data_IF_877037575507
#
_entry.id   IF_877037575507
#
_cell.length_a   1.000
_cell.length_b   1.000
_cell.length_c   1.000
_cell.angle_alpha   90.00
_cell.angle_beta   90.00
_cell.angle_gamma   90.00
#
_symmetry.space_group_name_H-M   'P 1'
#
loop_
_entity.id
_entity.type
_entity.pdbx_description
1 polymer ?
#
# COMPACT_ATOMS: atom_id res chain seq x y z
N UNK A 1 8.44 9.17 -35.98
CA UNK A 1 7.20 8.58 -34.70
C UNK A 1 7.66 7.96 -33.46
N UNK A 2 8.02 8.61 -32.20
CA UNK A 2 8.15 8.57 -31.03
C UNK A 2 8.04 7.36 -30.35
N UNK A 3 8.86 6.16 -29.94
CA UNK A 3 8.35 5.24 -29.15
C UNK A 3 7.75 5.49 -27.69
N UNK A 4 6.43 5.64 -27.19
CA UNK A 4 5.89 5.50 -26.35
C UNK A 4 6.28 3.98 -25.29
N UNK A 5 6.74 4.51 -24.67
CA UNK A 5 7.42 3.20 -23.31
C UNK A 5 6.29 3.53 -22.50
N UNK A 6 5.23 2.30 -22.63
CA UNK A 6 4.03 1.85 -21.47
C UNK A 6 4.32 2.05 -20.06
N UNK A 7 2.86 2.13 -19.09
CA UNK A 7 3.16 1.79 -18.29
C UNK A 7 3.78 0.13 -17.59
N UNK A 8 4.14 -0.49 -18.42
CA UNK A 8 4.83 -1.69 -18.25
C UNK A 8 6.19 -1.77 -18.79
N UNK A 9 7.29 -1.29 -18.35
CA UNK A 9 8.68 -1.71 -18.50
C UNK A 9 9.36 -2.49 -17.67
N UNK A 10 9.63 -3.32 -18.59
CA UNK A 10 10.85 -4.69 -18.14
C UNK A 10 12.30 -3.77 -17.59
N UNK A 11 12.82 -3.42 -16.79
CA UNK A 11 13.80 -2.85 -16.56
C UNK A 11 15.21 -3.47 -16.67
N UNK A 12 15.66 -2.74 -17.89
CA UNK A 12 16.80 -3.59 -18.79
C UNK A 12 17.63 -3.07 -17.57
N UNK A 13 19.03 -3.35 -16.57
CA UNK A 13 19.54 -3.04 -16.04
C UNK A 13 21.00 -2.07 -16.07
N UNK A 14 20.70 -0.84 -17.54
CA UNK A 14 21.99 0.26 -17.48
C UNK A 14 21.95 1.27 -16.45
N UNK A 15 22.86 1.89 -16.47
CA UNK A 15 23.61 2.71 -15.45
C UNK A 15 22.80 4.25 -15.28
N UNK A 16 21.99 4.28 -16.02
CA UNK A 16 20.59 5.34 -15.94
C UNK A 16 20.20 5.67 -15.24
N UNK A 17 19.40 7.05 -15.04
CA UNK A 17 18.95 7.52 -14.03
C UNK A 17 16.96 6.42 -13.88
N UNK A 18 16.65 6.13 -13.25
CA UNK A 18 15.00 5.74 -13.00
C UNK A 18 14.15 6.98 -13.15
N UNK A 19 12.96 6.83 -13.98
CA UNK A 19 12.14 7.35 -13.64
C UNK A 19 11.15 7.37 -13.08
N UNK A 20 10.62 8.01 -12.53
CA UNK A 20 9.03 7.63 -11.14
C UNK A 20 8.41 6.98 -12.31
N UNK A 21 7.53 6.01 -11.60
CA UNK A 21 6.41 5.47 -11.88
C UNK A 21 6.12 4.25 -11.02
N UNK A 22 4.81 3.79 -11.94
CA UNK A 22 4.48 2.44 -10.93
C UNK A 22 5.31 1.17 -11.99
N UNK A 23 6.47 0.83 -10.94
CA UNK A 23 6.88 -0.71 -11.69
C UNK A 23 6.73 -1.65 -11.37
N UNK A 24 6.53 -3.19 -11.77
CA UNK A 24 6.63 -4.42 -11.49
C UNK A 24 7.83 -5.07 -11.30
N UNK A 25 9.05 -4.57 -11.60
CA UNK A 25 10.18 -5.02 -10.69
C UNK A 25 10.58 -4.38 -9.54
N UNK A 26 10.33 -4.88 -8.29
CA UNK A 26 10.07 -4.06 -7.03
C UNK A 26 12.08 -5.27 -6.25
N UNK A 27 12.18 -6.24 -6.64
CA UNK A 27 13.01 -7.18 -6.43
C UNK A 27 14.50 -6.30 -6.15
N UNK A 28 14.47 -4.80 -6.69
CA UNK A 28 15.61 -4.55 -5.64
C UNK A 28 15.51 -2.61 -5.80
N UNK A 29 15.25 -2.13 -4.12
CA UNK A 29 14.71 -1.18 -4.33
C UNK A 29 15.83 0.35 -3.85
N UNK A 30 16.04 1.28 -3.85
CA UNK A 30 17.00 2.32 -3.30
C UNK A 30 17.36 2.77 -4.71
N UNK A 31 18.34 3.90 -4.60
CA UNK A 31 18.61 4.51 -5.26
C UNK A 31 17.57 6.26 -5.84
N UNK A 32 18.52 7.04 -6.65
CA UNK A 32 17.32 8.01 -6.77
C UNK A 32 16.79 8.22 -8.45
N UNK A 33 15.84 9.11 -8.18
CA UNK A 33 14.54 8.83 -9.64
C UNK A 33 15.05 10.27 -10.02
N UNK A 34 14.14 10.50 -11.43
CA UNK A 34 13.40 11.42 -11.70
C UNK A 34 12.70 11.74 -11.94
N UNK A 35 11.92 12.77 -11.41
CA UNK A 35 9.76 12.89 -11.35
C UNK A 35 9.75 13.11 -12.67
N UNK A 36 7.91 12.71 -13.08
CA UNK A 36 7.72 12.32 -13.74
C UNK A 36 5.97 13.16 -13.78
N UNK A 37 5.80 13.99 -13.98
CA UNK A 37 4.04 14.35 -14.08
C UNK A 37 2.92 13.99 -15.10
N UNK A 38 3.52 12.80 -15.59
CA UNK A 38 2.58 11.85 -16.51
C UNK A 38 1.78 11.98 -16.09
N UNK A 39 0.21 12.39 -16.51
CA UNK A 39 -1.24 12.21 -15.82
C UNK A 39 -1.48 10.69 -16.48
N UNK A 40 -1.81 10.18 -15.31
CA UNK A 40 -2.00 8.66 -15.14
C UNK A 40 -3.50 8.61 -15.59
N UNK A 41 -4.36 9.55 -14.60
CA UNK A 41 -6.06 8.94 -14.22
C UNK A 41 -6.34 10.31 -13.57
N UNK A 42 -7.86 10.76 -14.02
CA UNK A 42 -8.29 11.60 -12.82
C UNK A 42 -9.41 10.49 -11.70
N UNK A 43 -9.78 11.18 -10.40
CA UNK A 43 -10.58 10.70 -10.04
C UNK A 43 -12.01 11.89 -9.37
N UNK A 44 -13.04 11.70 -9.25
CA UNK A 44 -13.52 12.75 -8.95
C UNK A 44 -14.72 12.34 -7.93
N UNK A 45 -14.73 12.55 -6.65
CA UNK A 45 -15.26 11.85 -5.16
C UNK A 45 -15.32 13.01 -4.36
N UNK A 46 -15.73 12.89 -3.22
CA UNK A 46 -15.57 13.76 -2.31
C UNK A 46 -14.83 13.93 -1.24
N UNK A 47 -13.72 12.29 -1.10
CA UNK A 47 -12.82 12.21 -0.23
C UNK A 47 -11.73 12.05 -1.00
N UNK A 48 -10.79 11.65 -0.46
CA UNK A 48 -8.78 11.63 -0.62
C UNK A 48 -9.25 10.02 -0.44
N UNK A 49 -8.14 9.18 -0.99
CA UNK A 49 -7.81 8.35 -1.68
C UNK A 49 -6.80 7.80 -2.09
N UNK A 50 -6.16 6.75 -1.31
CA UNK A 50 -5.17 6.17 -1.85
C UNK A 50 -5.51 5.09 -2.61
N UNK A 51 -4.81 4.83 -4.15
CA UNK A 51 -5.19 4.46 -5.29
C UNK A 51 -4.09 3.09 -5.14
N UNK A 52 -4.95 2.18 -3.67
CA UNK A 52 -4.39 0.66 -4.06
C UNK A 52 -3.84 -0.18 -5.45
N UNK A 53 -3.17 -1.15 -5.80
CA UNK A 53 -2.95 -1.44 -7.36
C UNK A 53 -2.51 -3.15 -6.20
N UNK A 54 -1.72 -3.38 -5.55
CA UNK A 54 -1.49 -4.66 -5.44
C UNK A 54 -0.54 -4.56 -4.14
N UNK A 55 0.26 -5.99 -3.50
CA UNK A 55 1.10 -6.38 -2.48
C UNK A 55 1.69 -7.12 -2.59
N UNK A 56 3.17 -7.23 -1.79
CA UNK A 56 4.24 -7.76 -2.09
C UNK A 56 4.10 -8.64 -0.62
N UNK A 57 4.80 -9.82 -0.44
CA UNK A 57 4.27 -10.68 0.88
C UNK A 57 6.04 -10.84 0.96
N UNK A 58 6.90 -11.01 0.22
CA UNK A 58 8.63 -11.90 0.28
C UNK A 58 9.86 -10.75 0.48
N UNK A 59 10.04 -10.17 1.43
CA UNK A 59 11.00 -9.28 2.00
C UNK A 59 12.67 -10.13 1.50
N UNK A 60 13.32 -9.65 0.64
CA UNK A 60 14.64 -10.36 -0.12
C UNK A 60 16.09 -9.43 0.27
N UNK A 61 16.09 -9.11 1.70
CA UNK A 61 17.20 -7.48 1.88
C UNK A 61 17.28 -6.28 0.69
N UNK A 62 16.55 -6.79 -0.59
CA UNK A 62 16.93 -5.84 -1.26
C UNK A 62 15.67 -4.83 -1.53
N UNK A 63 14.58 -6.20 -1.86
CA UNK A 63 13.24 -4.96 -2.22
C UNK A 63 12.46 -6.24 -2.18
N UNK A 64 11.48 -6.41 -2.75
CA UNK A 64 10.03 -7.29 -3.00
C UNK A 64 10.15 -8.36 -4.01
N UNK A 65 9.49 -9.25 -3.39
CA UNK A 65 9.20 -10.37 -4.46
C UNK A 65 7.72 -11.09 -4.30
N UNK A 66 6.96 -12.08 -4.77
CA UNK A 66 6.15 -12.61 -4.42
C UNK A 66 6.66 -13.76 -3.92
N UNK A 67 6.05 -14.54 -2.94
CA UNK A 67 5.82 -15.81 -2.53
C UNK A 67 5.70 -17.04 -3.32
N UNK A 68 6.40 -18.08 -3.60
CA UNK A 68 6.05 -19.44 -3.88
C UNK A 68 4.49 -19.39 -3.54
N UNK A 69 3.78 -20.44 -4.41
CA UNK A 69 2.54 -20.87 -3.88
C UNK A 69 1.90 -21.35 -4.90
N UNK A 70 0.76 -22.12 -4.50
CA UNK A 70 -0.74 -21.73 -5.62
C UNK A 70 -1.21 -21.24 -4.77
N UNK A 71 -1.52 -19.75 -6.10
CA UNK A 71 -2.83 -19.11 -5.02
C UNK A 71 -3.58 -19.08 -6.34
N UNK A 72 -5.18 -18.81 -5.90
CA UNK A 72 -6.34 -18.90 -6.86
C UNK A 72 -6.67 -17.81 -6.93
N UNK A 73 -7.50 -17.58 -7.99
CA UNK A 73 -8.13 -16.44 -9.05
C UNK A 73 -9.73 -16.19 -8.34
N UNK A 74 -9.82 -14.77 -7.88
CA UNK A 74 -11.01 -14.60 -7.48
C UNK A 74 -11.87 -14.13 -8.73
N UNK A 75 -13.24 -14.98 -9.53
CA UNK A 75 -13.61 -13.47 -11.15
C UNK A 75 -14.89 -12.56 -10.07
N UNK A 76 -14.63 -11.99 -10.56
CA UNK A 76 -16.34 -10.94 -10.23
C UNK A 76 -17.00 -10.25 -11.58
N UNK A 77 -18.06 -10.23 -11.78
CA UNK A 77 -18.48 -9.36 -12.67
C UNK A 77 -19.02 -8.11 -12.67
N UNK A 78 -19.04 -6.92 -13.44
CA UNK A 78 -19.27 -5.47 -13.10
C UNK A 78 -20.70 -5.67 -12.38
N UNK A 79 -20.75 -4.89 -11.02
CA UNK A 79 -21.89 -4.06 -10.02
C UNK A 79 -21.86 -5.60 -9.27
N UNK A 80 -21.03 -6.36 -9.30
CA UNK A 80 -21.36 -7.61 -8.10
C UNK A 80 -20.32 -6.94 -6.91
N UNK A 81 -20.05 -7.24 -5.70
CA UNK A 81 -19.92 -6.85 -4.75
C UNK A 81 -18.37 -8.00 -4.75
N UNK A 82 -17.39 -7.09 -4.36
CA UNK A 82 -15.55 -7.65 -4.77
C UNK A 82 -15.22 -7.98 -3.18
N UNK A 83 -14.92 -9.18 -3.32
CA UNK A 83 -14.37 -9.57 -1.85
C UNK A 83 -13.15 -9.22 -1.69
N UNK A 84 -12.69 -8.50 -0.54
CA UNK A 84 -10.80 -8.27 -0.36
C UNK A 84 -10.79 -8.72 1.15
N UNK A 85 -9.56 -8.68 1.58
CA UNK A 85 -9.12 -8.52 3.00
C UNK A 85 -9.57 -7.48 3.64
N UNK A 86 -10.03 -6.39 3.14
CA UNK A 86 -10.11 -5.26 3.33
C UNK A 86 -11.60 -4.47 4.25
N UNK A 87 -11.57 -3.82 5.30
CA UNK A 87 -12.99 -4.08 5.64
C UNK A 87 -13.66 -3.05 4.89
N UNK A 88 -15.34 -3.09 4.54
CA UNK A 88 -16.10 -2.79 4.39
C UNK A 88 -17.02 -1.73 5.45
N UNK A 89 -17.21 -0.07 5.39
CA UNK A 89 -18.23 0.90 6.01
C UNK A 89 -19.69 0.52 6.18
N UNK A 90 -20.38 0.99 6.48
CA UNK A 90 -21.47 0.90 6.82
C UNK A 90 -22.75 1.15 5.48
N UNK A 91 -23.12 -0.19 4.76
CA UNK A 91 -24.04 0.44 3.42
C UNK A 91 -25.04 1.76 3.33
N UNK A 92 -25.12 2.54 4.91
CA UNK A 92 -25.64 3.74 4.58
C UNK A 92 -24.65 5.10 4.34
N UNK A 93 -23.37 5.35 3.79
CA UNK A 93 -22.64 6.25 3.71
C UNK A 93 -22.08 5.44 2.44
N UNK A 94 -22.25 4.79 1.79
CA UNK A 94 -21.93 4.28 0.21
C UNK A 94 -22.19 5.46 -0.51
N UNK A 95 -21.09 5.86 -1.29
CA UNK A 95 -20.49 6.84 -2.15
C UNK A 95 -19.91 6.32 -3.14
N UNK A 96 -20.11 6.73 -4.51
CA UNK A 96 -19.33 6.40 -5.54
C UNK A 96 -17.79 7.71 -6.12
N UNK A 97 -16.97 6.97 -6.91
CA UNK A 97 -15.90 7.93 -7.01
C UNK A 97 -15.85 7.62 -8.54
N UNK A 98 -15.71 8.57 -9.59
CA UNK A 98 -15.67 8.27 -10.95
C UNK A 98 -14.35 8.48 -11.76
N UNK A 99 -13.75 7.58 -12.11
CA UNK A 99 -11.81 7.32 -12.10
C UNK A 99 -12.15 7.12 -13.89
N UNK A 100 -11.54 8.39 -14.59
CA UNK A 100 -10.94 8.73 -15.84
C UNK A 100 -9.81 8.10 -16.40
N UNK A 101 -9.55 6.94 -16.83
CA UNK A 101 -7.95 6.93 -16.94
C UNK A 101 -7.23 7.66 -17.96
N UNK A 102 -6.25 8.83 -17.94
CA UNK A 102 -5.66 9.03 -19.09
C UNK A 102 -4.36 8.19 -19.91
N UNK A 103 -3.72 7.42 -19.13
CA UNK A 103 -2.97 6.30 -19.25
C UNK A 103 -2.96 4.75 -19.01
N UNK A 104 -3.51 4.16 -20.09
CA UNK A 104 -4.06 2.77 -20.33
C UNK A 104 -3.49 1.67 -18.89
N UNK A 105 -4.28 1.44 -18.43
CA UNK A 105 -3.83 0.12 -17.40
C UNK A 105 -4.83 -1.05 -17.56
N UNK A 106 -4.29 -2.33 -17.64
CA UNK A 106 -4.50 -3.65 -17.67
C UNK A 106 -5.68 -4.09 -16.00
N UNK A 107 -5.39 -3.38 -15.26
CA UNK A 107 -6.03 -3.48 -13.67
C UNK A 107 -7.00 -2.48 -13.35
N UNK A 108 -7.96 -2.57 -12.33
CA UNK A 108 -8.42 -1.49 -11.74
C UNK A 108 -7.29 -0.96 -10.67
N UNK A 109 -7.65 0.36 -10.32
CA UNK A 109 -7.39 0.93 -8.42
C UNK A 109 -8.73 0.14 -7.78
N UNK A 110 -7.83 0.18 -6.60
CA UNK A 110 -8.58 0.07 -5.28
C UNK A 110 -8.47 1.34 -4.45
N UNK A 111 -9.92 1.03 -3.62
CA UNK A 111 -9.47 2.13 -2.82
C UNK A 111 -10.32 1.40 -1.14
N UNK A 112 -9.93 1.69 0.38
CA UNK A 112 -10.26 1.38 1.47
C UNK A 112 -11.85 1.41 1.23
N UNK A 113 -12.81 -0.05 1.68
CA UNK A 113 -13.81 0.28 1.45
C UNK A 113 -14.54 -0.26 0.28
N UNK A 114 -13.95 -0.40 -1.01
CA UNK A 114 -14.07 -0.66 -2.23
C UNK A 114 -15.77 -1.99 -2.16
N UNK A 115 -16.53 -1.39 -2.72
CA UNK A 115 -17.81 -2.42 -3.11
C UNK A 115 -17.83 -3.44 -3.94
N UNK A 116 -17.94 -2.64 -5.00
CA UNK A 116 -18.32 -3.03 -6.25
C UNK A 116 -17.26 -1.92 -7.65
N UNK A 117 -17.35 -2.28 -8.74
CA UNK A 117 -17.56 -1.37 -9.73
C UNK A 117 -17.83 -1.32 -11.14
N UNK A 118 -18.38 -0.60 -11.72
CA UNK A 118 -19.21 -0.34 -12.69
C UNK A 118 -18.17 -0.19 -13.76
N UNK A 119 -18.21 -0.71 -14.91
CA UNK A 119 -17.92 -0.73 -16.13
C UNK A 119 -18.94 -0.70 -17.27
N UNK A 120 -18.28 -0.15 -18.40
CA UNK A 120 -18.86 -0.89 -19.83
C UNK A 120 -18.97 -1.78 -20.37
N UNK A 121 -18.80 -2.61 -21.18
CA UNK A 121 -18.90 -3.54 -21.87
C UNK A 121 -18.67 -4.57 -20.73
N UNK A 122 -18.90 -4.79 -19.85
CA UNK A 122 -19.46 -5.68 -18.73
C UNK A 122 -17.97 -6.68 -18.79
N UNK A 123 -16.91 -6.19 -18.33
CA UNK A 123 -15.41 -6.91 -18.66
C UNK A 123 -15.60 -7.93 -17.28
N UNK A 124 -15.04 -9.22 -16.66
CA UNK A 124 -15.01 -9.68 -16.03
C UNK A 124 -13.52 -8.85 -14.93
N UNK A 125 -13.69 -9.05 -14.01
CA UNK A 125 -12.70 -8.88 -12.66
C UNK A 125 -11.96 -9.80 -11.96
N UNK A 126 -10.85 -9.81 -12.60
CA UNK A 126 -9.70 -10.69 -11.94
C UNK A 126 -8.68 -10.63 -10.88
N UNK A 127 -9.21 -11.20 -9.60
CA UNK A 127 -8.34 -10.81 -8.36
C UNK A 127 -7.40 -11.89 -7.78
N UNK A 128 -6.45 -11.82 -8.14
CA UNK A 128 -5.28 -12.68 -7.99
C UNK A 128 -5.24 -12.66 -6.25
N UNK A 129 -5.71 -13.69 -5.58
CA UNK A 129 -5.47 -14.08 -4.30
C UNK A 129 -3.81 -14.16 -3.41
N UNK A 130 -2.94 -13.72 -4.40
CA UNK A 130 -1.83 -13.87 -3.72
C UNK A 130 -1.48 -12.11 -3.33
N UNK A 131 -1.61 -11.13 -4.21
CA UNK A 131 -1.36 -9.91 -4.33
C UNK A 131 -2.42 -9.10 -4.44
N UNK A 132 -4.04 -9.43 -4.35
CA UNK A 132 -4.90 -8.80 -4.44
C UNK A 132 -5.07 -7.49 -5.59
N UNK A 133 -4.19 -7.91 -6.65
CA UNK A 133 -4.70 -7.47 -8.04
C UNK A 133 -5.48 -7.45 -8.96
N UNK A 134 -6.35 -6.81 -8.90
CA UNK A 134 -7.40 -6.85 -10.10
C UNK A 134 -7.13 -6.70 -11.62
N UNK A 135 -6.84 -7.63 -12.19
CA UNK A 135 -6.75 -7.85 -13.81
C UNK A 135 -7.94 -7.30 -14.73
N UNK A 136 -8.04 -6.64 -15.60
CA UNK A 136 -9.53 -6.64 -16.24
C UNK A 136 -9.12 -7.37 -17.74
N UNK A 137 -10.46 -8.21 -17.60
CA UNK A 137 -10.37 -9.29 -18.81
C UNK A 137 -11.88 -8.91 -18.93
N UNK A 138 -11.45 -9.51 -20.82
CA UNK A 138 -12.87 -9.69 -21.70
C UNK A 138 -13.61 -11.17 -21.18
N UNK A 139 -14.81 -11.24 -21.49
CA UNK A 139 -15.50 -12.96 -21.53
C UNK A 139 -14.94 -14.06 -21.97
N UNK A 140 -13.22 -13.82 -22.80
CA UNK A 140 -12.65 -14.32 -23.52
C UNK A 140 -11.24 -14.79 -23.14
N UNK A 141 -11.30 -14.07 -22.01
CA UNK A 141 -10.09 -14.09 -21.07
C UNK A 141 -8.72 -13.40 -21.60
N UNK A 142 -9.01 -12.29 -22.94
CA UNK A 142 -7.95 -11.36 -23.20
C UNK A 142 -8.37 -10.34 -22.21
N UNK A 143 -6.55 -9.79 -22.23
CA UNK A 143 -6.51 -8.58 -20.76
C UNK A 143 -7.69 -7.36 -21.80
N UNK A 144 -8.36 -6.41 -21.09
CA UNK A 144 -9.14 -5.88 -21.62
C UNK A 144 -8.57 -3.78 -20.59
N UNK A 145 -8.34 -3.02 -21.69
CA UNK A 145 -8.31 -1.87 -21.07
C UNK A 145 -9.51 -0.85 -20.80
N UNK A 146 -10.01 -0.57 -19.76
CA UNK A 146 -10.68 0.62 -19.54
C UNK A 146 -10.55 2.47 -19.93
N UNK A 147 -10.94 3.01 -20.19
CA UNK A 147 -10.86 4.37 -20.30
C UNK A 147 -11.82 5.13 -19.32
N UNK A 148 -12.78 4.50 -18.75
CA UNK A 148 -13.37 4.76 -17.40
C UNK A 148 -14.37 3.94 -16.51
N UNK A 149 -14.44 4.21 -15.35
CA UNK A 149 -15.25 2.94 -14.79
C UNK A 149 -15.53 3.95 -13.04
N UNK A 150 -16.65 3.28 -12.78
CA UNK A 150 -16.97 3.98 -10.80
C UNK A 150 -16.98 2.88 -10.27
N UNK A 151 -16.27 2.95 -9.04
CA UNK A 151 -16.03 2.65 -7.84
C UNK A 151 -17.40 2.87 -6.82
N UNK A 152 -18.03 2.08 -6.31
CA UNK A 152 -18.83 2.02 -5.23
C UNK A 152 -18.07 1.73 -3.90
N UNK A 153 -17.81 2.45 -3.01
CA UNK A 153 -17.00 2.29 -1.49
C UNK A 153 -18.07 2.74 -0.36
N UNK A 154 -17.90 2.45 1.08
CA UNK A 154 -17.87 2.60 1.66
C UNK A 154 -16.87 2.75 2.88
N UNK A 155 -16.39 3.99 3.15
CA UNK A 155 -15.45 3.80 3.98
C UNK A 155 -15.31 3.49 5.54
N UNK A 156 -14.16 2.27 6.17
CA UNK A 156 -14.29 1.90 7.35
C UNK A 156 -14.48 2.93 8.33
N UNK A 157 -15.24 2.50 9.45
CA UNK A 157 -14.94 3.20 10.84
C UNK A 157 -14.26 2.70 11.92
N UNK A 158 -13.46 2.86 12.32
CA UNK A 158 -12.68 2.29 13.28
C UNK A 158 -12.35 2.60 14.59
N UNK A 159 -13.53 2.11 15.71
CA UNK A 159 -13.66 1.87 17.12
C UNK A 159 -11.80 2.14 17.93
N UNK A 160 -11.56 2.86 18.53
CA UNK A 160 -10.68 2.94 18.95
C UNK A 160 -10.44 2.41 20.33
N UNK A 161 -11.47 1.74 21.19
CA UNK A 161 -11.82 0.68 21.71
C UNK A 161 -11.44 -0.39 21.83
N UNK A 162 -12.05 -0.79 20.62
CA UNK A 162 -11.39 -2.20 19.89
C UNK A 162 -10.13 -2.19 19.31
N UNK A 163 -9.67 -1.00 18.63
CA UNK A 163 -8.20 -1.22 18.38
C UNK A 163 -7.14 -1.59 19.94
N UNK A 164 -7.43 -0.70 20.79
CA UNK A 164 -6.80 -0.72 22.32
C UNK A 164 -7.11 -2.29 23.33
N UNK A 165 -8.03 -2.69 22.24
CA UNK A 165 -8.28 -4.36 22.67
C UNK A 165 -7.10 -5.46 21.91
N UNK A 166 -6.43 -4.94 21.28
CA UNK A 166 -5.71 -5.75 20.15
C UNK A 166 -4.37 -6.53 20.79
N UNK A 167 -5.04 -7.67 21.61
CA UNK A 167 -3.86 -8.60 22.50
C UNK A 167 -2.32 -9.03 21.61
N UNK A 168 -1.37 -8.96 22.13
CA UNK A 168 -0.26 -10.29 21.76
C UNK A 168 -0.38 -10.84 21.52
N UNK A 169 -0.93 -11.93 22.08
CA UNK A 169 -1.06 -13.19 22.34
C UNK A 169 -2.08 -13.65 21.28
N UNK A 170 -2.75 -12.61 20.57
CA UNK A 170 -3.75 -13.40 19.61
C UNK A 170 -2.90 -13.40 18.18
N UNK A 171 -1.44 -12.89 18.30
CA UNK A 171 -0.74 -13.11 17.28
C UNK A 171 -0.27 -14.35 16.90
N UNK A 172 0.25 -15.15 17.98
CA UNK A 172 0.57 -16.32 18.29
C UNK A 172 -0.68 -17.53 17.77
N UNK A 173 -1.21 -17.12 17.59
CA UNK A 173 -2.61 -18.11 17.22
C UNK A 173 -3.51 -17.54 15.89
N UNK A 174 -2.81 -16.83 15.26
CA UNK A 174 -3.47 -16.51 13.84
C UNK A 174 -3.16 -17.78 13.09
N UNK A 175 -4.24 -17.71 11.67
CA UNK A 175 -3.68 -19.13 10.80
C UNK A 175 -2.80 -19.02 10.15
N UNK A 176 -2.31 -20.01 9.75
CA UNK A 176 -1.28 -20.82 8.99
C UNK A 176 -1.32 -19.71 7.54
N UNK A 177 -2.10 -19.38 6.88
CA UNK A 177 -1.96 -18.12 6.14
C UNK A 177 -1.38 -17.23 6.56
N UNK A 178 -1.28 -16.39 7.20
CA UNK A 178 -0.42 -15.26 8.30
C UNK A 178 1.08 -15.44 8.13
N UNK A 179 1.56 -16.85 8.12
CA UNK A 179 2.95 -16.95 7.91
C UNK A 179 3.62 -16.57 6.69
N UNK A 180 3.42 -15.91 6.05
CA UNK A 180 3.92 -15.38 5.05
C UNK A 180 3.99 -14.09 4.97
N UNK A 181 2.85 -13.28 5.86
CA UNK A 181 2.99 -12.05 6.34
C UNK A 181 4.29 -11.71 7.54
N UNK A 182 4.44 -12.42 8.14
CA UNK A 182 5.63 -12.55 8.97
C UNK A 182 7.24 -12.77 7.88
N UNK A 183 7.37 -13.74 7.45
CA UNK A 183 8.38 -13.78 6.81
C UNK A 183 9.78 -12.76 6.03
N UNK A 184 10.35 -12.96 6.71
CA UNK A 184 11.96 -12.03 6.99
C UNK A 184 13.18 -13.07 6.54
N UNK A 185 14.16 -12.75 5.74
CA UNK A 185 15.26 -13.31 5.29
C UNK A 185 15.79 -13.55 6.92
N UNK A 186 16.53 -14.95 6.36
CA UNK A 186 17.34 -15.26 7.70
C UNK A 186 18.72 -14.25 8.03
N UNK A 187 19.33 -13.66 6.58
CA UNK A 187 20.37 -12.89 6.47
C UNK A 187 19.56 -11.37 7.17
N UNK A 188 18.91 -10.86 7.57
CA UNK A 188 18.38 -9.40 8.05
C UNK A 188 19.54 -9.34 9.28
N UNK A 189 19.61 -8.19 9.74
CA UNK A 189 20.77 -8.27 10.31
C UNK A 189 20.05 -7.71 11.38
N UNK A 190 20.60 -8.20 13.42
CA UNK A 190 20.13 -8.52 14.34
C UNK A 190 19.79 -7.20 14.93
N UNK A 191 20.94 -5.98 14.16
CA UNK A 191 20.76 -4.77 14.83
C UNK A 191 18.95 -4.37 14.58
N UNK A 192 18.45 -4.79 13.29
CA UNK A 192 17.13 -4.24 13.08
C UNK A 192 15.84 -5.06 13.73
N UNK A 193 16.66 -6.52 14.35
CA UNK A 193 15.48 -7.10 15.08
C UNK A 193 14.97 -6.66 16.64
N UNK A 194 16.59 -5.82 17.34
CA UNK A 194 16.35 -5.44 18.20
C UNK A 194 15.90 -4.08 17.90
N UNK A 195 15.75 -3.38 17.34
CA UNK A 195 15.55 -2.16 17.19
C UNK A 195 13.69 -2.25 17.10
N UNK A 196 13.44 -3.03 16.56
CA UNK A 196 11.71 -3.29 16.56
C UNK A 196 11.37 -4.00 18.14
N UNK A 197 11.93 -4.41 18.46
CA UNK A 197 11.37 -5.34 19.60
C UNK A 197 11.41 -3.95 21.22
N UNK A 198 12.65 -3.05 21.03
CA UNK A 198 13.08 -1.89 21.32
C UNK A 198 11.98 -0.56 21.53
N UNK A 199 11.36 -0.57 19.99
CA UNK A 199 9.98 0.24 19.73
C UNK A 199 8.49 -0.28 20.28
N UNK A 200 8.74 -1.74 20.60
CA UNK A 200 7.11 -2.16 20.61
C UNK A 200 6.98 -2.72 22.23
N UNK A 201 8.30 -3.71 22.37
CA UNK A 201 8.35 -4.27 24.11
C UNK A 201 7.30 -3.65 25.46
N UNK A 202 7.36 -2.28 25.11
CA UNK A 202 6.52 -1.55 26.16
C UNK A 202 5.31 -0.70 25.74
N UNK A 203 4.72 -1.33 24.68
CA UNK A 203 3.65 -0.62 24.02
C UNK A 203 1.99 -1.96 25.22
N UNK A 204 1.12 -1.59 25.35
CA UNK A 204 0.01 -2.45 25.97
C UNK A 204 -0.74 -3.15 24.69
N UNK A 205 -1.21 -2.58 22.97
CA UNK A 205 -1.83 -3.16 22.10
C UNK A 205 -1.02 -3.49 21.09
N UNK A 206 -1.21 -4.08 20.24
CA UNK A 206 -0.88 -4.44 19.32
C UNK A 206 -0.97 -3.05 18.10
N UNK A 207 -1.79 -2.46 18.14
CA UNK A 207 -1.97 -1.45 17.39
C UNK A 207 -1.41 -0.45 18.01
N UNK A 208 -1.27 0.14 19.58
CA UNK A 208 -0.01 0.65 19.91
C UNK A 208 1.81 0.47 19.42
N UNK A 209 2.06 -1.00 19.06
CA UNK A 209 3.22 -0.99 18.57
C UNK A 209 3.16 -1.23 17.17
N UNK A 210 2.22 -0.98 16.41
CA UNK A 210 2.45 -0.62 14.83
C UNK A 210 2.45 0.87 15.19
N UNK A 211 1.57 1.78 15.62
CA UNK A 211 1.54 3.43 15.76
C UNK A 211 3.12 3.37 16.28
N UNK A 212 3.70 2.52 17.47
CA UNK A 212 4.91 3.57 18.03
C UNK A 212 6.07 2.86 16.97
N UNK A 213 6.03 1.96 15.93
CA UNK A 213 6.99 1.78 14.35
C UNK A 213 6.68 3.04 14.14
N UNK A 214 5.45 3.25 13.51
CA UNK A 214 4.93 4.53 12.53
C UNK A 214 5.38 5.94 13.05
N UNK A 215 5.43 5.75 13.83
CA UNK A 215 5.91 7.24 14.96
C UNK A 215 7.12 7.57 14.58
N UNK A 216 8.64 6.31 14.74
CA UNK A 216 10.15 5.91 14.98
C UNK A 216 10.22 6.86 13.89
N UNK A 217 9.96 7.19 12.77
CA UNK A 217 10.63 8.00 11.67
C UNK A 217 10.37 9.31 11.61
N UNK A 218 9.66 9.55 12.04
CA UNK A 218 9.41 11.55 12.05
C UNK A 218 9.90 11.92 13.64
N UNK A 219 10.42 10.82 14.45
CA UNK A 219 11.17 11.48 15.73
C UNK A 219 12.81 11.44 15.85
N UNK A 220 13.21 10.17 14.85
CA UNK A 220 14.22 9.85 15.18
C UNK A 220 15.54 10.60 13.75
N UNK A 221 15.35 11.73 13.47
CA UNK A 221 15.97 12.27 12.20
C UNK A 221 15.82 12.07 10.97
N UNK A 222 14.93 11.00 10.30
CA UNK A 222 14.89 10.83 8.98
C UNK A 222 13.95 11.88 7.91
N UNK A 223 14.33 11.69 7.12
CA UNK A 223 14.05 13.02 6.05
C UNK A 223 13.33 12.30 4.82
N UNK A 224 12.45 12.94 4.45
CA UNK A 224 12.00 12.42 2.72
C UNK A 224 13.08 12.91 1.24
N UNK A 225 13.38 12.09 0.83
CA UNK A 225 14.04 12.82 -0.19
C UNK A 225 14.30 11.54 -1.51
N UNK A 226 14.32 12.45 -3.00
CA UNK A 226 13.95 11.42 -3.99
C UNK A 226 15.72 10.90 -5.06
N UNK A 227 16.47 12.41 -4.38
CA UNK A 227 17.84 12.48 -5.26
C UNK A 227 18.79 12.04 -4.43
N UNK A 228 19.09 12.13 -2.73
CA UNK A 228 20.02 11.74 -2.05
C UNK A 228 19.82 10.15 -1.53
N UNK A 229 19.07 9.73 -2.31
CA UNK A 229 18.61 8.12 -1.96
C UNK A 229 20.19 7.16 -2.44
N UNK A 230 20.49 6.09 -1.21
CA UNK A 230 21.56 5.45 -1.65
C UNK A 230 20.90 4.32 -2.29
N UNK A 231 21.99 3.58 -2.50
CA UNK A 231 21.69 1.91 -3.83
C UNK A 231 22.29 1.20 -2.28
N UNK A 232 22.03 0.21 -1.59
CA UNK A 232 22.79 -0.52 -0.79
C UNK A 232 23.53 -1.57 -1.66
N UNK A 233 25.08 -1.41 -1.06
CA UNK A 233 26.37 -2.30 -1.30
C UNK A 233 25.69 -3.82 -1.35
N UNK A 234 26.22 -4.49 -2.36
CA UNK A 234 25.83 -5.93 -3.10
C UNK A 234 25.51 -6.87 -1.55
N UNK A 235 26.03 -6.62 -0.21
CA UNK A 235 25.97 -7.73 0.91
C UNK A 235 25.33 -6.79 1.98
N UNK A 236 24.76 -5.68 1.79
CA UNK A 236 24.02 -4.62 2.51
C UNK A 236 22.60 -4.89 2.55
N UNK A 237 21.78 -4.78 3.60
CA UNK A 237 20.27 -4.89 3.68
C UNK A 237 19.88 -3.39 3.62
N UNK A 238 18.93 -3.43 2.23
CA UNK A 238 18.20 -2.28 2.19
C UNK A 238 17.80 -1.58 3.55
N UNK A 239 17.10 -2.33 4.64
CA UNK A 239 16.09 -1.60 5.70
C UNK A 239 17.40 -1.17 6.55
N UNK A 240 18.07 -1.84 6.69
CA UNK A 240 19.69 -1.54 7.79
C UNK A 240 20.26 -0.52 7.24
N UNK A 241 20.75 -0.64 6.08
CA UNK A 241 21.25 0.57 5.69
C UNK A 241 20.26 2.30 5.51
N UNK A 242 19.31 1.98 5.11
CA UNK A 242 18.26 3.12 5.53
C UNK A 242 18.25 3.39 7.58
N UNK A 243 17.68 2.53 8.39
CA UNK A 243 17.19 2.77 9.76
C UNK A 243 18.73 3.37 10.21
N UNK A 244 19.97 2.86 9.86
CA UNK A 244 21.05 3.22 10.85
C UNK A 244 21.99 3.91 10.32
N UNK A 245 21.93 4.39 8.74
CA UNK A 245 23.56 4.79 8.11
C UNK A 245 22.74 5.77 7.40
N UNK A 246 21.90 5.85 6.76
CA UNK A 246 21.47 7.53 5.87
C UNK A 246 20.24 8.32 6.59
N UNK A 247 19.46 7.03 6.68
CA UNK A 247 17.99 7.77 7.51
C UNK A 247 17.08 9.06 6.26
N UNK A 248 17.50 8.70 4.94
CA UNK A 248 17.27 9.52 3.45
C UNK A 248 16.82 9.01 2.71
N UNK A 249 15.43 8.88 2.79
CA UNK A 249 14.63 7.68 1.31
C UNK A 249 13.36 8.64 1.18
N UNK A 250 12.93 7.76 0.12
CA UNK A 250 11.30 8.29 -0.09
C UNK A 250 10.34 7.07 0.33
N UNK A 251 8.85 6.90 -0.19
CA UNK A 251 8.04 6.44 0.51
C UNK A 251 8.04 4.66 0.61
N UNK A 252 9.29 4.00 -0.58
CA UNK A 252 9.68 2.62 -0.79
C UNK A 252 10.69 2.26 0.42
N UNK A 253 11.62 3.22 1.02
CA UNK A 253 12.50 3.11 2.47
C UNK A 253 11.77 2.98 3.45
N UNK A 254 10.83 4.10 3.85
CA UNK A 254 9.89 4.05 4.90
C UNK A 254 8.95 2.83 5.16
N UNK A 255 8.17 2.65 3.93
CA UNK A 255 6.90 1.77 4.10
C UNK A 255 7.77 0.13 4.31
N UNK A 256 9.10 -0.12 3.12
CA UNK A 256 9.68 -1.64 3.29
C UNK A 256 10.00 -1.59 5.09
N UNK A 257 10.81 -0.28 5.38
CA UNK A 257 11.70 -0.29 6.74
C UNK A 257 10.22 -0.36 8.21
N UNK A 258 9.16 -0.05 7.73
CA UNK A 258 8.04 -0.21 8.39
C UNK A 258 7.62 -1.97 8.87
N UNK A 259 7.34 -2.59 7.25
CA UNK A 259 7.49 -3.56 7.16
C UNK A 259 7.81 -4.70 8.33
N UNK A 260 9.11 -4.57 7.20
CA UNK A 260 10.43 -5.19 8.19
C UNK A 260 10.51 -5.45 10.32
N UNK A 261 10.19 -3.86 10.04
CA UNK A 261 10.23 -3.76 11.89
C UNK A 261 9.25 -4.38 12.50
N UNK A 262 7.88 -4.18 11.84
CA UNK A 262 6.61 -5.14 12.42
C UNK A 262 6.92 -6.61 12.33
N UNK A 263 6.87 -7.13 11.15
CA UNK A 263 7.42 -8.29 10.78
C UNK A 263 8.57 -8.95 12.05
N UNK A 264 9.64 -8.10 11.89
CA UNK A 264 10.67 -7.93 13.09
C UNK A 264 9.89 -8.53 14.42
N UNK A 265 8.96 -7.92 15.09
CA UNK A 265 8.04 -7.87 16.28
C UNK A 265 6.66 -8.47 16.05
N UNK A 266 7.09 -9.65 15.17
CA UNK A 266 5.55 -11.14 14.97
C UNK A 266 4.56 -10.15 14.49
N UNK A 267 4.30 -8.90 14.15
CA UNK A 267 3.33 -8.24 14.00
C UNK A 267 3.00 -8.57 11.84
N UNK A 268 2.12 -9.39 11.49
CA UNK A 268 1.70 -9.75 10.35
C UNK A 268 1.72 -7.90 9.48
N UNK A 269 2.25 -8.00 8.25
CA UNK A 269 2.71 -6.82 7.60
C UNK A 269 2.81 -7.08 6.26
N UNK A 270 2.45 -6.36 5.18
CA UNK A 270 2.40 -6.48 3.79
C UNK A 270 2.75 -4.86 3.18
N UNK A 271 3.58 -5.09 2.14
CA UNK A 271 4.07 -3.42 1.34
C UNK A 271 2.89 -3.50 0.10
N UNK A 272 2.31 -2.75 0.25
CA UNK A 272 1.45 -1.70 -0.60
C UNK A 272 1.69 -1.02 -1.94
N UNK A 273 1.44 -1.15 -2.80
CA UNK A 273 1.93 -0.18 -4.14
C UNK A 273 0.69 0.26 -4.62
N UNK A 274 0.59 1.73 -4.98
CA UNK A 274 -0.07 2.20 -5.93
C UNK A 274 -0.17 3.75 -6.06
N UNK A 275 -1.27 4.88 -6.12
CA UNK A 275 -0.83 5.95 -6.08
C UNK A 275 -1.13 6.57 -4.77
N UNK A 276 -0.31 8.08 -4.06
CA UNK A 276 -1.13 8.89 -2.95
C UNK A 276 -2.24 9.68 -3.90
N UNK A 277 -2.91 10.62 -3.04
CA UNK A 277 -4.26 10.60 -3.46
C UNK A 277 -4.54 12.14 -4.52
N UNK A 278 -2.96 11.81 -5.15
CA UNK A 278 -3.30 13.40 -6.23
C UNK A 278 -3.24 14.34 -5.91
N UNK A 279 -3.01 15.58 -7.03
CA UNK A 279 -3.63 17.03 -6.35
C UNK A 279 -4.91 17.13 -6.58
N UNK A 280 -5.50 17.96 -6.00
CA UNK A 280 -7.01 18.96 -6.24
C UNK A 280 -7.10 19.37 -7.13
N UNK A 281 -8.33 19.01 -8.38
CA UNK A 281 -8.41 20.00 -9.64
C UNK A 281 -9.36 20.82 -9.14
N UNK A 282 -10.31 20.48 -10.32
CA UNK A 282 -11.76 21.22 -10.28
C UNK A 282 -12.73 20.83 -9.12
N UNK A 283 -14.00 21.58 -8.67
CA UNK A 283 -14.53 21.13 -7.39
C UNK A 283 -15.66 21.18 -8.22
N UNK A 284 -16.69 20.33 -9.20
CA UNK A 284 -18.20 20.34 -9.83
C UNK A 284 -18.92 19.55 -8.95
N UNK A 285 -20.36 20.35 -8.76
CA UNK A 285 -21.27 19.66 -7.83
C UNK A 285 -21.29 19.19 -6.13
N UNK A 286 -20.14 19.53 -5.93
CA UNK A 286 -19.71 19.32 -4.41
C UNK A 286 -18.68 18.13 -4.33
N UNK A 287 -18.20 17.75 -5.63
CA UNK A 287 -17.20 17.05 -5.92
C UNK A 287 -16.13 17.46 -6.46
N UNK A 288 -14.97 16.93 -5.75
CA UNK A 288 -13.69 17.32 -6.09
C UNK A 288 -12.74 16.52 -7.09
N UNK A 289 -12.16 16.94 -8.14
CA UNK A 289 -11.92 16.07 -8.97
C UNK A 289 -10.11 15.86 -8.39
N UNK A 290 -9.61 15.13 -8.01
CA UNK A 290 -8.19 14.67 -7.95
C UNK A 290 -7.14 14.09 -8.96
N UNK A 291 -6.93 14.64 -9.49
CA UNK A 291 -4.98 14.23 -10.36
C UNK A 291 -4.31 13.53 -10.37
N UNK A 292 -3.87 12.44 -10.64
CA UNK A 292 -3.29 11.46 -10.51
C UNK A 292 -2.08 11.56 -11.24
N UNK A 293 -0.80 11.93 -11.14
CA UNK A 293 0.39 11.62 -11.76
C UNK A 293 1.02 10.38 -11.74
N UNK A 294 2.18 10.14 -12.72
CA UNK A 294 3.63 9.27 -12.15
C UNK A 294 4.18 9.69 -10.83
N UNK A 295 4.54 11.05 -10.81
CA UNK A 295 4.76 11.50 -9.47
C UNK A 295 4.05 11.29 -8.37
N UNK A 296 2.88 10.64 -8.23
CA UNK A 296 2.27 10.29 -7.48
C UNK A 296 2.35 8.90 -7.05
N UNK A 297 3.00 7.90 -7.52
CA UNK A 297 3.15 6.35 -7.49
C UNK A 297 3.44 6.27 -5.89
N UNK A 298 3.31 5.89 -5.62
CA UNK A 298 3.45 5.44 -4.04
C UNK A 298 3.60 4.23 -3.06
N UNK A 299 4.28 3.75 -2.64
CA UNK A 299 4.17 2.57 -1.43
C UNK A 299 3.77 3.01 0.26
N UNK A 300 3.30 2.09 0.82
CA UNK A 300 2.48 2.18 2.33
C UNK A 300 2.27 0.95 2.85
N UNK A 301 2.04 0.66 4.26
CA UNK A 301 1.70 -0.45 4.93
C UNK A 301 0.49 -0.63 5.51
N UNK A 302 -0.03 -2.00 5.18
CA UNK A 302 -1.10 -2.35 5.70
C UNK A 302 -0.77 -3.63 6.78
N UNK A 303 -1.24 -3.74 7.59
CA UNK A 303 -0.51 -4.09 8.90
C UNK A 303 -2.17 -4.85 9.50
N UNK A 304 -1.65 -6.26 10.13
CA UNK A 304 -3.20 -6.80 10.87
C UNK A 304 -3.00 -6.52 12.27
N UNK A 305 -4.36 -5.85 12.48
CA UNK A 305 -4.88 -5.89 13.95
C UNK A 305 -5.98 -6.62 14.25
N UNK A 306 -5.78 -7.67 15.36
CA UNK A 306 -6.78 -8.42 15.74
C UNK A 306 -7.62 -7.90 16.35
N UNK A 307 -8.89 -8.98 16.05
CA UNK A 307 -10.70 -7.97 16.12
C UNK A 307 -10.75 -6.52 15.39
N UNK A 308 -9.82 -6.42 14.56
CA UNK A 308 -9.97 -5.32 13.19
C UNK A 308 -9.85 -5.69 12.05
N UNK A 309 -8.91 -6.47 11.96
CA UNK A 309 -8.56 -6.85 10.03
C UNK A 309 -7.35 -5.96 9.62
N UNK A 310 -7.14 -6.03 8.72
CA UNK A 310 -5.59 -5.26 7.79
C UNK A 310 -6.24 -3.75 7.54
N UNK A 311 -5.21 -2.65 7.57
CA UNK A 311 -5.39 -1.33 8.16
C UNK A 311 -4.22 -0.49 7.77
N UNK A 312 -4.39 0.43 6.86
CA UNK A 312 -3.48 1.48 6.63
C UNK A 312 -2.70 2.28 7.21
N UNK A 313 -1.51 1.94 7.03
CA UNK A 313 -0.33 3.21 7.48
C UNK A 313 0.63 3.63 6.82
N UNK A 314 0.90 4.59 7.06
CA UNK A 314 1.94 5.59 6.27
C UNK A 314 2.75 6.23 7.24
N UNK A 315 4.36 5.61 7.11
CA UNK A 315 5.35 5.39 7.71
C UNK A 315 6.10 6.86 7.29
N UNK A 316 5.66 7.04 5.99
CA UNK A 316 6.20 8.46 4.81
C UNK A 316 6.45 9.32 5.43
N UNK A 317 7.50 10.31 5.64
CA UNK A 317 7.05 11.98 6.28
C UNK A 317 6.87 12.50 5.25
N UNK A 318 5.67 13.27 5.61
CA UNK A 318 4.91 14.46 4.88
C UNK A 318 4.06 14.13 4.29
N UNK A 319 3.33 12.70 4.12
CA UNK A 319 2.17 11.96 3.79
C UNK A 319 1.33 11.80 5.02
N UNK A 320 0.18 11.41 5.24
CA UNK A 320 -0.53 11.33 5.66
C UNK A 320 -1.66 10.32 5.35
N UNK A 321 -1.68 9.26 5.94
CA UNK A 321 -3.42 8.58 5.34
C UNK A 321 -4.42 8.39 5.80
N UNK A 322 -5.21 8.56 5.16
CA UNK A 322 -6.53 8.16 5.21
C UNK A 322 -7.40 7.24 6.50
N UNK A 323 -7.09 6.85 7.15
CA UNK A 323 -7.87 5.95 8.27
C UNK A 323 -8.63 6.94 9.06
N UNK A 324 -10.33 6.53 8.97
CA UNK A 324 -10.99 6.69 9.85
C UNK A 324 -11.28 6.12 11.76
N UNK A 325 -11.07 6.86 12.74
CA UNK A 325 -10.92 6.80 13.66
C UNK A 325 -11.96 7.43 14.22
N UNK A 326 -12.86 6.38 15.36
CA UNK A 326 -14.05 6.79 15.82
C UNK A 326 -13.37 6.72 17.51
N UNK A 327 -13.47 7.93 18.21
CA UNK A 327 -12.50 7.83 19.53
C UNK A 327 -13.45 7.62 20.49
N UNK A 328 -14.19 6.51 20.76
CA UNK A 328 -15.16 5.99 21.21
C UNK A 328 -14.52 5.48 22.47
N UNK A 329 -13.79 6.04 23.45
CA UNK A 329 -12.93 6.18 24.74
C UNK A 329 -13.32 7.19 24.95
N UNK A 330 -14.02 6.89 26.43
CA UNK A 330 -14.22 8.20 27.69
C UNK A 330 -13.19 8.83 27.61
N UNK A 331 -12.64 10.29 27.59
CA UNK A 331 -12.00 10.95 27.97
C UNK A 331 -11.81 11.03 29.51
N UNK A 332 -11.07 10.90 30.54
CA UNK A 332 -11.07 11.20 31.87
C UNK A 332 -10.60 12.52 31.65
N UNK A 333 -11.45 13.75 31.87
CA UNK A 333 -10.87 15.19 32.10
C UNK A 333 -10.41 15.13 33.06
N UNK A 334 -9.13 15.48 33.51
CA UNK A 334 -8.75 15.86 34.80
C UNK A 334 -9.28 16.84 35.93
#
# INVERSE_FOLDING_TARGET
>A
VPFIKGVAGQGDFGTGAKKVGYSEDDSRLGGPFQGDNTLIFTATSRDRHYWRIDTKDTYTSKGWILSEGNFGKNIYQTNTPIQTSLQVGSPEKERKIQIDIASPMPFLLQTYGMISVSAQDSPLFIQDERTEKIAIEQQNGESKLLSNYTISYSEPEYSMKQLQMSELSTLETLDPSFKRFLQLPNTLPQRVVNLANDITKDKASVYDQIKAVEKYFSSHGFRYDKKEVAIPAEGQDYVDQFLFDTKVGYCDNFSTSMVVLLRSAGIPARWVKGFAPGKPGRITDGLQEYQITNDNAHSWVEAYVPGTGWMEFEPTIGFAGNVNIDYDIVQDTP
#
